data_IF_637309165478
#
_entry.id   IF_637309165478
#
_cell.length_a   1.000
_cell.length_b   1.000
_cell.length_c   1.000
_cell.angle_alpha   90.00
_cell.angle_beta   90.00
_cell.angle_gamma   90.00
#
_symmetry.space_group_name_H-M   'P 1'
#
loop_
_entity.id
_entity.type
_entity.pdbx_description
1 polymer ?
#
# COMPACT_ATOMS: atom_id res chain seq x y z
N UNK A 1 -38.14 55.82 8.17
CA UNK A 1 -38.26 54.99 6.84
C UNK A 1 -37.18 54.36 7.37
N UNK A 2 -36.65 52.84 7.26
CA UNK A 2 -35.58 52.28 7.28
C UNK A 2 -35.06 51.67 6.35
N UNK A 3 -33.89 51.62 5.72
CA UNK A 3 -33.83 51.44 4.34
C UNK A 3 -33.58 49.89 3.97
N UNK A 4 -34.11 49.37 3.29
CA UNK A 4 -34.43 47.86 2.27
C UNK A 4 -33.25 47.14 1.90
N UNK A 5 -32.62 46.40 2.86
CA UNK A 5 -31.50 46.20 2.47
C UNK A 5 -31.59 45.12 1.00
N UNK A 6 -31.21 45.09 -0.41
CA UNK A 6 -31.93 44.38 -1.09
C UNK A 6 -31.17 42.75 -0.69
N UNK A 7 -32.20 41.98 -1.08
CA UNK A 7 -31.85 40.21 -1.01
C UNK A 7 -30.98 39.87 -2.12
N UNK A 8 -30.46 38.73 -1.92
CA UNK A 8 -29.19 38.17 -2.80
C UNK A 8 -29.59 38.07 -4.12
N UNK A 9 -31.15 37.95 -4.47
CA UNK A 9 -31.57 37.23 -6.26
C UNK A 9 -31.79 38.88 -6.53
N UNK A 10 -31.34 40.05 -5.52
CA UNK A 10 -31.88 41.51 -6.67
C UNK A 10 -29.99 42.12 -7.07
N UNK A 11 -28.84 41.51 -6.24
CA UNK A 11 -27.94 41.69 -6.95
C UNK A 11 -27.39 41.07 -8.06
N UNK A 12 -27.25 41.25 -9.05
CA UNK A 12 -26.70 40.41 -10.50
C UNK A 12 -25.36 40.59 -10.33
N UNK A 13 -25.06 39.17 -9.73
CA UNK A 13 -23.85 38.18 -9.87
C UNK A 13 -22.77 38.75 -10.64
N UNK A 14 -21.62 38.63 -10.15
CA UNK A 14 -20.71 39.16 -11.10
C UNK A 14 -19.99 38.23 -12.06
N UNK A 15 -20.59 38.21 -13.46
CA UNK A 15 -20.04 36.92 -14.24
C UNK A 15 -18.75 36.46 -14.29
N UNK A 16 -17.33 36.82 -13.37
CA UNK A 16 -16.42 35.98 -12.79
C UNK A 16 -17.07 34.99 -11.91
N UNK A 17 -18.05 35.06 -11.23
CA UNK A 17 -18.71 34.16 -10.18
C UNK A 17 -19.07 32.89 -10.93
N UNK A 18 -19.97 33.08 -11.82
CA UNK A 18 -20.20 32.41 -12.66
C UNK A 18 -19.65 31.72 -13.35
N UNK A 19 -18.34 32.14 -14.08
CA UNK A 19 -17.43 31.62 -14.88
C UNK A 19 -16.40 30.60 -13.93
N UNK A 20 -15.97 31.05 -12.41
CA UNK A 20 -15.59 30.08 -11.47
C UNK A 20 -16.32 29.09 -11.04
N UNK A 21 -17.61 28.94 -10.84
CA UNK A 21 -18.45 27.91 -10.26
C UNK A 21 -18.21 26.89 -11.47
N UNK A 22 -18.26 27.17 -12.80
CA UNK A 22 -18.64 26.54 -13.99
C UNK A 22 -17.31 25.66 -14.14
N UNK A 23 -16.00 26.55 -13.77
CA UNK A 23 -15.08 25.97 -13.63
C UNK A 23 -14.91 24.43 -13.14
N UNK A 24 -15.05 25.04 -11.60
CA UNK A 24 -15.20 24.26 -10.01
C UNK A 24 -16.31 23.10 -10.16
N UNK A 25 -17.14 22.86 -11.59
CA UNK A 25 -17.83 22.04 -10.91
C UNK A 25 -17.41 20.90 -12.29
N UNK A 26 -16.59 21.57 -13.39
CA UNK A 26 -16.27 20.25 -14.68
C UNK A 26 -14.69 19.76 -13.70
N UNK A 27 -14.12 20.85 -12.81
CA UNK A 27 -12.57 19.92 -12.12
C UNK A 27 -13.34 19.00 -11.03
N UNK A 28 -14.36 18.96 -10.48
CA UNK A 28 -15.30 18.50 -9.22
C UNK A 28 -15.41 16.90 -10.35
N UNK A 29 -16.41 16.99 -11.24
CA UNK A 29 -16.86 15.94 -12.12
C UNK A 29 -15.59 15.32 -12.79
N UNK A 30 -14.41 15.69 -13.50
CA UNK A 30 -13.61 15.14 -13.57
C UNK A 30 -12.67 14.24 -12.43
N UNK A 31 -12.81 15.12 -11.35
CA UNK A 31 -11.86 14.11 -10.17
C UNK A 31 -12.84 13.10 -9.32
N UNK A 32 -14.29 13.28 -9.45
CA UNK A 32 -15.25 12.15 -9.10
C UNK A 32 -15.00 10.66 -10.16
N UNK A 33 -15.08 11.05 -11.71
CA UNK A 33 -14.84 10.09 -12.90
C UNK A 33 -13.12 9.22 -12.55
N UNK A 34 -12.51 10.04 -12.34
CA UNK A 34 -11.11 9.60 -11.89
C UNK A 34 -10.95 8.62 -10.78
N UNK A 35 -11.74 9.27 -9.67
CA UNK A 35 -12.07 8.61 -8.35
C UNK A 35 -12.36 6.96 -8.69
N UNK A 36 -13.45 6.75 -9.46
CA UNK A 36 -14.19 5.72 -9.94
C UNK A 36 -13.85 4.99 -10.72
N UNK A 37 -12.94 5.47 -12.14
CA UNK A 37 -11.99 4.66 -12.45
C UNK A 37 -10.64 3.93 -11.03
N UNK A 38 -10.21 4.73 -10.19
CA UNK A 38 -9.19 4.58 -9.48
C UNK A 38 -9.88 2.94 -8.51
N UNK A 39 -10.92 3.43 -8.13
CA UNK A 39 -11.55 2.67 -7.47
C UNK A 39 -12.16 0.86 -8.01
N UNK A 40 -12.39 1.04 -9.17
CA UNK A 40 -12.29 -0.05 -10.19
C UNK A 40 -11.04 -1.16 -10.26
N UNK A 41 -10.19 -0.19 -10.64
CA UNK A 41 -8.60 -0.90 -10.51
C UNK A 41 -8.15 -1.19 -9.22
N UNK A 42 -8.33 -0.81 -8.23
CA UNK A 42 -8.19 -1.02 -6.79
C UNK A 42 -8.92 -2.09 -6.66
N UNK A 43 -10.10 -2.33 -7.19
CA UNK A 43 -10.78 -3.54 -6.62
C UNK A 43 -10.21 -4.72 -7.69
N UNK A 44 -9.86 -4.73 -8.73
CA UNK A 44 -9.32 -5.63 -9.50
C UNK A 44 -7.99 -5.73 -8.78
N UNK A 45 -7.12 -4.95 -8.64
CA UNK A 45 -6.01 -5.44 -7.97
C UNK A 45 -5.93 -6.34 -6.68
N UNK A 46 -7.06 -6.12 -5.97
CA UNK A 46 -7.19 -6.78 -4.83
C UNK A 46 -8.03 -8.49 -4.89
N UNK A 47 -8.20 -8.53 -5.85
CA UNK A 47 -8.81 -10.03 -6.36
C UNK A 47 -7.65 -10.44 -7.24
N UNK A 48 -7.17 -9.74 -8.23
CA UNK A 48 -5.77 -10.69 -8.09
C UNK A 48 -4.87 -10.71 -6.88
N UNK A 49 -4.06 -10.35 -6.36
CA UNK A 49 -3.72 -10.04 -4.76
C UNK A 49 -4.16 -11.04 -4.19
N UNK A 50 -5.88 -11.25 -3.97
CA UNK A 50 -5.99 -12.38 -3.14
C UNK A 50 -6.02 -14.21 -3.99
N UNK A 51 -5.93 -14.37 -5.17
CA UNK A 51 -5.21 -15.35 -5.96
C UNK A 51 -4.39 -15.84 -5.95
N UNK A 52 -3.14 -14.82 -5.93
CA UNK A 52 -1.70 -14.74 -5.55
C UNK A 52 -1.37 -15.58 -4.04
N UNK A 53 -1.76 -14.57 -3.06
CA UNK A 53 -1.99 -15.06 -1.93
C UNK A 53 -2.37 -16.59 -1.87
N UNK A 54 -3.19 -16.76 -2.18
CA UNK A 54 -3.50 -18.53 -2.23
C UNK A 54 -2.59 -19.16 -2.86
N UNK A 55 -2.29 -19.07 -4.45
CA UNK A 55 -1.69 -19.58 -4.99
C UNK A 55 -0.07 -19.89 -3.77
N UNK A 56 0.76 -18.63 -3.59
CA UNK A 56 2.09 -19.10 -2.54
C UNK A 56 1.71 -19.69 -1.14
N UNK A 57 0.40 -19.78 -0.82
CA UNK A 57 0.38 -20.41 0.74
C UNK A 57 0.04 -22.16 -0.03
N UNK A 58 -0.80 -22.37 -1.27
CA UNK A 58 -0.07 -23.71 -2.26
C UNK A 58 0.67 -24.15 -2.21
N UNK A 59 1.93 -23.20 -3.01
CA UNK A 59 3.53 -23.59 -3.25
C UNK A 59 4.13 -24.17 -1.71
N UNK A 60 3.94 -23.44 -0.95
CA UNK A 60 4.77 -23.19 0.46
C UNK A 60 4.88 -24.88 0.84
N UNK A 61 3.35 -25.11 0.88
CA UNK A 61 2.53 -26.21 1.90
C UNK A 61 2.82 -27.84 0.98
N UNK A 62 3.02 -27.12 -0.63
CA UNK A 62 3.18 -28.14 -1.07
C UNK A 62 5.17 -28.66 -1.23
N UNK A 63 5.76 -27.63 -1.36
CA UNK A 63 6.98 -27.45 -1.06
C UNK A 63 7.51 -28.77 0.36
N UNK A 64 6.88 -27.96 1.28
CA UNK A 64 6.67 -28.49 2.67
C UNK A 64 6.92 -30.17 2.93
N UNK A 65 5.64 -30.00 1.82
CA UNK A 65 4.96 -32.08 1.89
C UNK A 65 5.83 -32.50 1.29
N UNK A 66 6.79 -32.32 0.23
CA UNK A 66 7.43 -32.71 -0.72
C UNK A 66 8.87 -33.20 0.00
N UNK A 67 9.43 -32.13 0.80
CA UNK A 67 10.50 -32.01 1.44
C UNK A 67 10.54 -33.43 2.07
N UNK A 68 9.19 -33.79 3.19
CA UNK A 68 9.19 -34.74 4.25
C UNK A 68 8.63 -35.85 3.08
N UNK A 69 8.57 -36.30 2.15
CA UNK A 69 7.84 -37.19 0.91
C UNK A 69 9.43 -37.74 0.81
N UNK A 70 10.76 -36.93 0.48
CA UNK A 70 11.65 -37.34 -0.13
C UNK A 70 12.79 -37.83 0.99
N UNK A 71 12.71 -37.49 2.30
CA UNK A 71 13.02 -37.91 3.55
C UNK A 71 12.54 -39.37 3.79
N UNK A 72 11.53 -39.62 3.97
CA UNK A 72 10.50 -40.86 4.08
C UNK A 72 11.02 -41.93 2.93
N UNK A 73 11.29 -41.36 1.66
CA UNK A 73 11.32 -41.98 0.41
C UNK A 73 12.99 -42.63 1.12
N UNK A 74 14.04 -41.55 1.03
CA UNK A 74 15.29 -41.94 1.39
C UNK A 74 15.67 -42.87 2.18
N UNK A 75 14.87 -43.01 3.49
CA UNK A 75 14.59 -43.35 4.41
C UNK A 75 14.22 -45.52 4.41
N UNK A 76 13.28 -45.38 2.98
CA UNK A 76 12.94 -46.57 2.86
C UNK A 76 13.88 -47.51 2.19
N UNK A 77 14.03 -46.60 1.38
CA UNK A 77 15.38 -47.36 0.34
C UNK A 77 16.83 -47.46 1.04
N UNK A 78 16.90 -47.08 1.93
CA UNK A 78 17.65 -46.79 3.08
C UNK A 78 19.62 -45.97 2.59
N UNK A 79 18.76 -44.41 1.67
CA UNK A 79 19.89 -43.97 1.03
C UNK A 79 19.19 -42.15 2.11
N UNK A 80 20.02 -41.14 1.56
CA UNK A 80 20.10 -40.14 2.15
C UNK A 80 19.73 -38.98 1.65
N UNK A 81 18.33 -38.28 2.39
CA UNK A 81 18.05 -36.87 1.49
C UNK A 81 18.73 -35.45 2.11
N UNK A 82 19.84 -34.74 1.24
CA UNK A 82 20.00 -33.89 1.79
C UNK A 82 19.23 -32.55 1.02
N UNK A 83 19.10 -31.55 2.38
CA UNK A 83 18.19 -30.35 2.03
C UNK A 83 19.14 -29.49 1.16
N UNK A 84 18.42 -28.55 0.34
CA UNK A 84 18.87 -27.53 -0.41
C UNK A 84 19.22 -26.41 0.92
N UNK A 85 21.07 -25.72 0.36
CA UNK A 85 20.98 -24.56 1.20
C UNK A 85 20.12 -23.30 1.13
N UNK A 86 19.99 -22.84 2.36
CA UNK A 86 19.46 -21.34 2.83
C UNK A 86 20.13 -20.26 1.71
N UNK A 87 19.59 -19.71 0.70
CA UNK A 87 19.72 -18.64 0.03
C UNK A 87 19.99 -17.25 0.68
N UNK A 88 18.92 -17.14 1.94
CA UNK A 88 18.93 -15.76 2.28
C UNK A 88 18.88 -15.48 3.75
N UNK A 89 19.53 -14.57 4.25
CA UNK A 89 19.61 -14.46 5.65
C UNK A 89 19.02 -13.12 6.25
N UNK A 90 18.80 -13.35 7.47
CA UNK A 90 18.30 -12.28 8.15
C UNK A 90 18.78 -11.53 9.39
N UNK A 91 19.72 -10.31 8.78
CA UNK A 91 20.72 -9.88 9.95
C UNK A 91 20.30 -8.58 10.68
N UNK A 92 20.09 -8.75 11.77
CA UNK A 92 19.46 -7.83 13.16
C UNK A 92 21.14 -7.21 13.29
N UNK A 93 21.48 -6.00 13.82
CA UNK A 93 22.43 -5.76 14.36
C UNK A 93 22.07 -5.69 15.55
N UNK A 94 23.00 -5.85 16.38
CA UNK A 94 23.03 -6.02 18.11
C UNK A 94 23.48 -5.05 19.07
N UNK A 95 24.29 -4.34 18.31
CA UNK A 95 25.48 -3.13 18.63
C UNK A 95 25.19 -1.77 18.05
N UNK A 96 24.20 -0.78 19.06
CA UNK A 96 24.08 0.69 19.03
C UNK A 96 25.67 1.56 18.63
N UNK A 97 25.77 2.79 18.00
CA UNK A 97 27.02 3.14 17.92
C UNK A 97 26.57 4.28 19.00
N UNK A 98 27.49 4.56 19.80
CA UNK A 98 27.75 5.43 20.20
C UNK A 98 28.79 6.50 20.46
N UNK A 99 27.61 7.77 20.30
CA UNK A 99 28.48 8.90 20.49
C UNK A 99 28.80 9.73 21.54
N UNK A 100 30.20 9.69 21.80
CA UNK A 100 30.41 10.15 23.13
C UNK A 100 30.67 11.83 22.61
N UNK A 101 29.67 12.46 22.42
CA UNK A 101 30.25 14.17 22.76
C UNK A 101 30.22 13.96 23.77
N UNK A 102 31.51 14.68 24.36
CA UNK A 102 32.74 15.20 25.89
C UNK A 102 32.08 16.80 25.51
N UNK A 103 31.44 17.27 26.33
CA UNK A 103 30.98 18.68 26.63
C UNK A 103 31.84 18.63 27.47
N UNK A 104 33.30 19.31 27.26
CA UNK A 104 34.24 19.73 27.69
C UNK A 104 33.73 21.46 27.85
N UNK A 105 33.02 21.63 28.86
CA UNK A 105 32.67 22.80 29.05
C UNK A 105 33.63 23.29 31.12
N UNK A 106 34.98 24.01 30.82
CA UNK A 106 35.44 24.67 31.57
C UNK A 106 35.57 26.16 31.49
N UNK A 107 35.88 26.80 32.72
CA UNK A 107 35.54 27.91 33.34
C UNK A 107 36.28 29.46 32.25
#
# INVERSE_FOLDING_TARGET
MAPTVPTQDQVLVPETLLKKRKSQEKARAEKAAESEKKKQANKEKRTVIFKRAEKYVKEYRDAEREKVRLHRLAKQEGNFHVDAEHRLLFVIRIKGYVTWIRNHTYS
#
